data_IF_433790300772
#
_entry.id   IF_433790300772
#
_cell.length_a   1.000
_cell.length_b   1.000
_cell.length_c   1.000
_cell.angle_alpha   90.00
_cell.angle_beta   90.00
_cell.angle_gamma   90.00
#
_symmetry.space_group_name_H-M   'P 1'
#
loop_
_entity.id
_entity.type
_entity.pdbx_description
1 polymer ?
2 non-polymer ?
#
# COMPACT_ATOMS: atom_id res chain seq x y z
N UNK A 1 22.22 -0.47 -1.41
CA UNK A 1 21.40 -0.05 -0.22
C UNK A 1 20.16 -0.95 -0.06
N UNK A 2 20.16 -1.81 0.96
CA UNK A 2 19.04 -2.72 1.16
C UNK A 2 18.12 -2.40 2.34
N UNK A 3 18.23 -1.17 2.85
CA UNK A 3 17.40 -0.75 3.97
C UNK A 3 15.96 -0.53 3.52
N UNK A 4 15.01 -0.90 4.39
CA UNK A 4 13.59 -0.72 4.11
C UNK A 4 12.78 -0.41 5.37
N UNK A 5 11.61 0.15 5.12
CA UNK A 5 10.63 0.47 6.15
C UNK A 5 9.43 -0.29 5.61
N UNK A 6 8.71 -1.00 6.47
CA UNK A 6 7.58 -1.78 5.97
C UNK A 6 6.33 -1.79 6.86
N UNK A 7 5.18 -1.94 6.21
CA UNK A 7 3.88 -2.02 6.86
C UNK A 7 3.24 -3.27 6.27
N UNK A 8 3.07 -4.31 7.09
CA UNK A 8 2.52 -5.57 6.60
C UNK A 8 1.08 -5.90 7.01
N UNK A 9 0.40 -6.61 6.12
CA UNK A 9 -0.96 -7.06 6.37
C UNK A 9 -1.97 -6.01 6.77
N UNK A 10 -1.85 -4.81 6.21
CA UNK A 10 -2.81 -3.76 6.52
C UNK A 10 -4.14 -4.17 5.86
N UNK A 11 -5.23 -4.15 6.62
CA UNK A 11 -6.52 -4.55 6.09
C UNK A 11 -7.56 -3.46 6.18
N UNK A 12 -8.29 -3.29 5.09
CA UNK A 12 -9.29 -2.26 4.99
C UNK A 12 -10.55 -2.84 4.36
N UNK A 13 -11.72 -2.42 4.81
CA UNK A 13 -12.93 -2.92 4.19
C UNK A 13 -13.30 -1.89 3.13
N UNK A 14 -13.32 -2.32 1.87
CA UNK A 14 -13.63 -1.42 0.78
C UNK A 14 -14.64 -1.87 -0.26
N UNK A 15 -14.90 -1.02 -1.26
CA UNK A 15 -15.87 -1.31 -2.31
C UNK A 15 -15.32 -1.24 -3.73
N UNK A 16 -14.03 -1.47 -3.89
CA UNK A 16 -13.42 -1.46 -5.21
C UNK A 16 -13.68 -2.82 -5.86
N UNK A 17 -13.71 -2.82 -7.19
CA UNK A 17 -13.97 -4.03 -7.95
C UNK A 17 -14.69 -3.67 -9.24
N UNK A 18 -14.32 -4.36 -10.32
CA UNK A 18 -14.91 -4.12 -11.64
C UNK A 18 -16.38 -4.54 -11.76
N UNK A 19 -16.82 -5.37 -10.81
CA UNK A 19 -18.19 -5.88 -10.77
C UNK A 19 -19.10 -5.00 -9.89
N UNK A 20 -20.31 -4.71 -10.38
CA UNK A 20 -21.31 -3.90 -9.68
C UNK A 20 -21.54 -4.43 -8.28
N UNK A 21 -21.83 -5.72 -8.22
CA UNK A 21 -22.08 -6.44 -6.97
C UNK A 21 -20.98 -6.20 -5.93
N UNK A 22 -19.72 -6.21 -6.38
CA UNK A 22 -18.55 -5.98 -5.53
C UNK A 22 -18.59 -4.57 -4.94
N UNK A 23 -18.95 -3.59 -5.76
CA UNK A 23 -19.02 -2.21 -5.31
C UNK A 23 -20.13 -2.04 -4.28
N UNK A 24 -21.16 -2.87 -4.42
CA UNK A 24 -22.31 -2.85 -3.54
C UNK A 24 -22.03 -3.45 -2.15
N UNK A 25 -21.54 -4.70 -2.13
CA UNK A 25 -21.24 -5.45 -0.89
C UNK A 25 -19.90 -5.08 -0.21
N UNK A 26 -18.85 -4.92 -1.00
CA UNK A 26 -17.55 -4.57 -0.46
C UNK A 26 -16.82 -5.82 -0.02
N UNK A 27 -15.55 -5.67 0.34
CA UNK A 27 -14.75 -6.80 0.80
C UNK A 27 -13.48 -6.30 1.46
N UNK A 28 -12.76 -7.22 2.11
CA UNK A 28 -11.52 -6.86 2.76
C UNK A 28 -10.37 -6.90 1.75
N UNK A 29 -9.54 -5.86 1.82
CA UNK A 29 -8.37 -5.70 0.96
C UNK A 29 -7.17 -5.73 1.90
N UNK A 30 -6.17 -6.54 1.55
CA UNK A 30 -4.95 -6.67 2.34
C UNK A 30 -3.85 -5.90 1.61
N UNK A 31 -3.12 -5.06 2.35
CA UNK A 31 -2.06 -4.28 1.73
C UNK A 31 -0.72 -4.36 2.46
N UNK A 32 0.33 -4.53 1.66
CA UNK A 32 1.71 -4.60 2.15
C UNK A 32 2.50 -3.50 1.44
N UNK A 33 3.11 -2.61 2.22
CA UNK A 33 3.88 -1.50 1.66
C UNK A 33 5.32 -1.53 2.16
N UNK A 34 6.25 -1.66 1.22
CA UNK A 34 7.67 -1.69 1.55
C UNK A 34 8.38 -0.49 0.92
N UNK A 35 9.06 0.29 1.75
CA UNK A 35 9.77 1.50 1.30
C UNK A 35 11.30 1.38 1.38
N UNK A 36 11.98 1.66 0.28
CA UNK A 36 13.44 1.62 0.26
C UNK A 36 13.91 2.96 0.81
N UNK A 37 14.51 2.95 2.00
CA UNK A 37 14.96 4.19 2.60
C UNK A 37 16.27 3.93 3.32
N UNK A 38 17.22 4.84 3.15
CA UNK A 38 18.50 4.69 3.81
C UNK A 38 18.29 5.01 5.27
N UNK A 39 18.45 4.00 6.13
CA UNK A 39 18.21 4.17 7.56
C UNK A 39 19.40 4.40 8.49
N UNK A 40 20.60 4.54 7.93
CA UNK A 40 21.79 4.75 8.75
C UNK A 40 21.78 6.03 9.61
N UNK A 41 21.43 7.16 9.01
CA UNK A 41 21.39 8.41 9.76
C UNK A 41 20.49 8.26 10.99
N UNK A 42 19.25 7.82 10.79
CA UNK A 42 18.33 7.63 11.91
C UNK A 42 18.92 6.59 12.87
N UNK A 43 19.65 5.62 12.31
CA UNK A 43 20.26 4.59 13.13
C UNK A 43 21.32 5.17 14.05
N UNK A 44 21.97 6.21 13.56
CA UNK A 44 23.02 6.89 14.31
C UNK A 44 22.39 7.87 15.31
N UNK A 45 21.54 8.75 14.79
CA UNK A 45 20.89 9.78 15.60
C UNK A 45 19.83 9.34 16.60
N UNK A 46 18.95 8.43 16.20
CA UNK A 46 17.85 7.97 17.06
C UNK A 46 16.80 9.10 17.07
N UNK A 47 16.91 9.98 16.07
CA UNK A 47 15.99 11.11 15.92
C UNK A 47 14.94 10.75 14.88
N UNK A 48 13.68 10.76 15.31
CA UNK A 48 12.55 10.41 14.47
C UNK A 48 12.49 11.23 13.18
N UNK A 49 13.08 12.42 13.21
CA UNK A 49 13.07 13.31 12.05
C UNK A 49 14.06 12.90 10.95
N UNK A 50 14.79 11.81 11.18
CA UNK A 50 15.77 11.33 10.21
C UNK A 50 15.26 10.09 9.49
N UNK A 51 13.96 9.85 9.58
CA UNK A 51 13.37 8.69 8.96
C UNK A 51 11.92 8.95 8.58
N UNK A 52 11.24 7.92 8.08
CA UNK A 52 9.85 8.04 7.67
C UNK A 52 8.94 7.36 8.67
N UNK A 53 8.09 8.17 9.32
CA UNK A 53 7.10 7.75 10.28
C UNK A 53 6.07 6.80 9.65
N UNK A 54 6.13 5.52 10.13
CA UNK A 54 5.22 4.46 9.65
C UNK A 54 3.75 4.90 9.91
N UNK A 55 3.49 5.56 11.03
CA UNK A 55 2.13 5.99 11.32
C UNK A 55 1.50 6.89 10.25
N UNK A 56 2.31 7.77 9.65
CA UNK A 56 1.85 8.68 8.61
C UNK A 56 1.61 7.96 7.30
N UNK A 57 2.38 6.90 7.05
CA UNK A 57 2.25 6.14 5.81
C UNK A 57 0.96 5.33 5.80
N UNK A 58 0.65 4.76 6.96
CA UNK A 58 -0.55 3.97 7.14
C UNK A 58 -1.78 4.84 6.88
N UNK A 59 -1.72 6.09 7.32
CA UNK A 59 -2.82 7.04 7.12
C UNK A 59 -3.04 7.34 5.63
N UNK A 60 -1.95 7.45 4.88
CA UNK A 60 -2.02 7.71 3.44
C UNK A 60 -2.66 6.52 2.74
N UNK A 61 -2.20 5.33 3.11
CA UNK A 61 -2.73 4.10 2.55
C UNK A 61 -4.23 4.02 2.84
N UNK A 62 -4.57 4.17 4.12
CA UNK A 62 -5.96 4.13 4.59
C UNK A 62 -6.91 5.03 3.82
N UNK A 63 -6.51 6.29 3.66
CA UNK A 63 -7.31 7.28 2.95
C UNK A 63 -7.62 6.84 1.52
N UNK A 64 -6.67 6.12 0.91
CA UNK A 64 -6.83 5.64 -0.45
C UNK A 64 -7.65 4.36 -0.49
N UNK A 65 -7.38 3.45 0.45
CA UNK A 65 -8.09 2.17 0.52
C UNK A 65 -9.54 2.28 1.02
N UNK A 66 -9.80 3.19 1.96
CA UNK A 66 -11.17 3.36 2.46
C UNK A 66 -11.89 4.54 1.79
N UNK A 67 -11.34 5.02 0.67
CA UNK A 67 -11.94 6.13 -0.06
C UNK A 67 -12.76 5.69 -1.25
N UNK A 68 -13.06 6.61 -2.16
CA UNK A 68 -13.85 6.30 -3.36
C UNK A 68 -13.49 4.95 -3.99
N UNK A 69 -14.50 4.20 -4.41
CA UNK A 69 -14.29 2.88 -5.01
C UNK A 69 -13.93 2.94 -6.48
N UNK A 70 -12.81 2.30 -6.81
CA UNK A 70 -12.30 2.23 -8.17
C UNK A 70 -12.47 0.81 -8.70
N UNK A 71 -12.08 0.56 -9.94
CA UNK A 71 -12.24 -0.78 -10.50
C UNK A 71 -11.06 -1.72 -10.25
N UNK A 72 -9.85 -1.21 -10.39
CA UNK A 72 -8.69 -2.06 -10.26
C UNK A 72 -7.82 -1.87 -9.04
N UNK A 73 -7.09 -2.92 -8.70
CA UNK A 73 -6.16 -2.90 -7.58
C UNK A 73 -4.93 -2.17 -8.10
N UNK A 74 -4.73 -2.23 -9.42
CA UNK A 74 -3.60 -1.59 -10.10
C UNK A 74 -3.69 -0.09 -9.92
N UNK A 75 -4.92 0.40 -9.96
CA UNK A 75 -5.20 1.82 -9.81
C UNK A 75 -5.01 2.23 -8.37
N UNK A 76 -5.36 1.32 -7.46
CA UNK A 76 -5.23 1.56 -6.04
C UNK A 76 -3.79 1.56 -5.57
N UNK A 77 -2.98 0.65 -6.11
CA UNK A 77 -1.57 0.57 -5.75
C UNK A 77 -0.81 1.74 -6.39
N UNK A 78 -1.23 2.12 -7.59
CA UNK A 78 -0.60 3.22 -8.34
C UNK A 78 -0.78 4.58 -7.64
N UNK A 79 -1.94 4.80 -7.00
CA UNK A 79 -2.23 6.05 -6.27
C UNK A 79 -1.52 6.09 -4.92
N UNK A 80 -1.28 4.91 -4.35
CA UNK A 80 -0.61 4.78 -3.06
C UNK A 80 0.89 5.04 -3.25
N UNK A 81 1.49 4.32 -4.20
CA UNK A 81 2.90 4.47 -4.49
C UNK A 81 3.19 5.92 -4.85
N UNK A 82 2.33 6.49 -5.70
CA UNK A 82 2.47 7.89 -6.12
C UNK A 82 2.35 8.86 -4.95
N UNK A 83 1.44 8.58 -4.02
CA UNK A 83 1.22 9.44 -2.86
C UNK A 83 2.36 9.39 -1.84
N UNK A 84 3.02 8.24 -1.74
CA UNK A 84 4.14 8.08 -0.80
C UNK A 84 5.45 8.63 -1.36
N UNK A 85 5.67 8.40 -2.65
CA UNK A 85 6.88 8.88 -3.30
C UNK A 85 6.88 10.41 -3.31
N UNK A 86 5.69 10.97 -3.51
CA UNK A 86 5.45 12.41 -3.58
C UNK A 86 5.71 13.21 -2.31
N UNK A 87 5.29 12.65 -1.18
CA UNK A 87 5.42 13.32 0.10
C UNK A 87 6.70 13.03 0.84
N UNK A 88 7.42 11.99 0.43
CA UNK A 88 8.67 11.67 1.10
C UNK A 88 9.81 11.53 0.09
N UNK A 89 10.77 12.44 0.20
CA UNK A 89 11.94 12.47 -0.67
C UNK A 89 12.90 11.38 -0.23
N UNK A 90 12.80 10.98 1.04
CA UNK A 90 13.67 9.94 1.58
C UNK A 90 13.38 8.53 1.04
N UNK A 91 12.18 8.36 0.50
CA UNK A 91 11.73 7.08 -0.07
C UNK A 91 12.31 7.00 -1.48
N UNK A 92 13.31 6.15 -1.69
CA UNK A 92 13.94 6.03 -3.02
C UNK A 92 13.10 5.24 -4.00
N UNK A 93 12.23 4.39 -3.45
CA UNK A 93 11.35 3.53 -4.24
C UNK A 93 10.26 2.90 -3.37
N UNK A 94 9.05 2.78 -3.92
CA UNK A 94 7.93 2.21 -3.18
C UNK A 94 7.31 0.96 -3.83
N UNK A 95 7.15 -0.08 -3.01
CA UNK A 95 6.56 -1.35 -3.43
C UNK A 95 5.21 -1.54 -2.72
N UNK A 96 4.16 -1.72 -3.52
CA UNK A 96 2.82 -1.91 -2.98
C UNK A 96 2.18 -3.19 -3.46
N UNK A 97 1.79 -4.04 -2.52
CA UNK A 97 1.15 -5.30 -2.84
C UNK A 97 -0.28 -5.26 -2.29
N UNK A 98 -1.25 -5.58 -3.14
CA UNK A 98 -2.63 -5.59 -2.72
C UNK A 98 -3.24 -6.94 -2.99
N UNK A 99 -3.88 -7.48 -1.98
CA UNK A 99 -4.49 -8.80 -2.08
C UNK A 99 -5.99 -8.82 -1.82
N UNK A 100 -6.70 -9.50 -2.70
CA UNK A 100 -8.13 -9.69 -2.58
C UNK A 100 -8.20 -11.13 -2.07
N UNK A 101 -8.41 -11.31 -0.77
CA UNK A 101 -8.45 -12.65 -0.22
C UNK A 101 -9.76 -13.34 -0.49
N UNK A 102 -10.79 -12.56 -0.82
CA UNK A 102 -12.12 -13.12 -1.09
C UNK A 102 -12.81 -12.50 -2.28
N UNK A 103 -12.25 -12.70 -3.47
CA UNK A 103 -12.83 -12.15 -4.69
C UNK A 103 -14.00 -12.98 -5.25
N UNK A 104 -14.80 -12.39 -6.15
CA UNK A 104 -15.93 -13.13 -6.72
C UNK A 104 -15.48 -14.24 -7.66
N UNK A 105 -14.49 -15.03 -7.24
CA UNK A 105 -13.99 -16.13 -8.07
C UNK A 105 -14.32 -17.49 -7.44
N UNK A 106 -15.24 -18.25 -8.08
CA UNK A 106 -15.70 -19.57 -7.63
C UNK A 106 -14.59 -20.60 -7.53
N UNK A 107 -13.96 -20.66 -6.37
CA UNK A 107 -12.89 -21.61 -6.18
C UNK A 107 -12.29 -21.55 -4.79
N UNK A 108 -11.27 -22.38 -4.61
CA UNK A 108 -10.55 -22.50 -3.35
C UNK A 108 -9.13 -21.99 -3.55
N UNK A 109 -8.80 -20.90 -2.86
CA UNK A 109 -7.50 -20.27 -2.95
C UNK A 109 -7.28 -19.37 -1.75
N UNK A 110 -6.03 -18.99 -1.54
CA UNK A 110 -5.68 -18.13 -0.42
C UNK A 110 -5.90 -16.65 -0.74
N UNK A 111 -5.67 -16.26 -2.00
CA UNK A 111 -5.85 -14.87 -2.38
C UNK A 111 -5.43 -14.55 -3.80
N UNK A 112 -5.86 -13.39 -4.28
CA UNK A 112 -5.51 -12.93 -5.62
C UNK A 112 -5.16 -11.45 -5.58
N UNK A 113 -4.26 -11.04 -6.46
CA UNK A 113 -3.90 -9.64 -6.46
C UNK A 113 -2.76 -9.25 -7.38
N UNK A 114 -2.17 -8.11 -7.04
CA UNK A 114 -1.07 -7.52 -7.79
C UNK A 114 0.01 -6.89 -6.91
N UNK A 115 1.17 -6.64 -7.50
CA UNK A 115 2.26 -5.98 -6.77
C UNK A 115 3.01 -5.08 -7.73
N UNK A 116 3.22 -3.84 -7.32
CA UNK A 116 3.94 -2.89 -8.15
C UNK A 116 5.10 -2.29 -7.37
N UNK A 117 6.15 -1.92 -8.09
CA UNK A 117 7.32 -1.31 -7.49
C UNK A 117 7.49 -0.01 -8.28
N UNK A 118 7.52 1.12 -7.58
CA UNK A 118 7.66 2.42 -8.24
C UNK A 118 8.80 3.25 -7.67
N UNK A 119 9.78 3.58 -8.51
CA UNK A 119 10.90 4.39 -8.04
C UNK A 119 10.44 5.85 -7.89
N UNK A 120 10.93 6.54 -6.86
CA UNK A 120 10.58 7.94 -6.59
C UNK A 120 11.47 8.84 -7.45
N UNK A 121 10.88 9.62 -8.35
CA UNK A 121 11.64 10.51 -9.24
C UNK A 121 11.84 11.92 -8.68
X LIG B 1 -15.04 -1.21 9.69
X LIG B 1 -14.81 -0.25 8.75
X LIG B 1 -13.96 0.84 9.07
X LIG B 1 -13.70 1.82 8.20
X LIG B 1 -12.86 2.86 8.57
X LIG B 1 -14.30 1.79 6.82
X LIG B 1 -14.25 2.57 5.75
X LIG B 1 -15.08 1.97 4.71
X LIG B 1 -15.64 0.74 5.29
X LIG B 1 -15.19 0.61 6.53
X LIG B 1 -15.39 -0.36 7.56
X LIG B 1 -15.30 2.46 3.41
X LIG B 1 -16.32 3.44 3.17
X LIG B 1 -16.54 3.95 1.84
X LIG B 1 -15.76 3.45 0.75
X LIG B 1 -14.75 2.47 0.98
X LIG B 1 -14.52 1.97 2.31
X LIG B 1 -13.93 1.95 -0.15
X LIG B 1 -13.06 1.12 0.05
X LIG B 1 -14.13 2.39 -1.38
#
# INVERSE_FOLDING_TARGET
MQDTIFLKGMRFYGYHGALSAENEIGQIFKVDVTLKVDLSEAGRTDNVIDTVHYGEVFEEVKSIMEGKAVNLLEHLAERIANRINSQYNRVMETKVRITKENPPIPGHYDGVGIEIVRENK
A45 N1 C2 N3 C4 O5 C6 N7 N8 N9 C10 N11 C12 C13 C14 C15 C16 C17 C18 O19 O20
#
